data_IF_945147628473
#
_entry.id   IF_945147628473
#
_cell.length_a   1.000
_cell.length_b   1.000
_cell.length_c   1.000
_cell.angle_alpha   90.00
_cell.angle_beta   90.00
_cell.angle_gamma   90.00
#
_symmetry.space_group_name_H-M   'P 1'
#
loop_
_entity.id
_entity.type
_entity.pdbx_description
1 polymer ?
#
# COMPACT_ATOMS: atom_id res chain seq x y z
N UNK A 1 -6.19 -2.30 -80.91
CA UNK A 1 -7.03 -2.97 -80.20
C UNK A 1 -6.70 -3.42 -79.05
N UNK A 2 -7.29 -2.96 -77.76
CA UNK A 2 -7.91 -2.91 -77.02
C UNK A 2 -7.87 -1.70 -75.97
N UNK A 3 -8.40 -0.54 -75.60
CA UNK A 3 -8.52 0.11 -74.85
C UNK A 3 -9.39 0.03 -73.34
N UNK A 4 -8.85 0.39 -72.35
CA UNK A 4 -9.38 0.52 -70.60
C UNK A 4 -8.58 0.80 -69.78
N UNK A 5 -8.10 1.93 -68.98
CA UNK A 5 -9.07 2.86 -68.32
C UNK A 5 -8.67 2.52 -66.86
N UNK A 6 -7.69 3.50 -66.00
CA UNK A 6 -7.82 3.86 -65.03
C UNK A 6 -8.31 2.81 -63.96
N UNK A 7 -7.85 2.64 -62.52
CA UNK A 7 -7.85 2.88 -61.20
C UNK A 7 -6.65 3.04 -60.57
N UNK A 8 -6.17 4.13 -60.01
CA UNK A 8 -5.69 4.03 -58.76
C UNK A 8 -6.21 2.83 -57.39
N UNK A 9 -5.04 2.39 -57.17
CA UNK A 9 -5.58 2.37 -55.60
C UNK A 9 -4.18 1.79 -54.85
N UNK A 10 -3.55 2.87 -54.31
CA UNK A 10 -2.54 2.92 -53.72
C UNK A 10 -2.69 2.29 -51.62
N UNK A 11 -1.61 0.77 -51.69
CA UNK A 11 -1.81 0.35 -50.51
C UNK A 11 -0.87 0.03 -49.80
N UNK A 12 -0.41 1.69 -49.20
CA UNK A 12 0.71 2.04 -48.03
C UNK A 12 0.55 0.85 -47.15
N UNK A 13 1.63 -0.30 -46.63
CA UNK A 13 1.12 -1.08 -45.70
C UNK A 13 2.29 -0.50 -44.55
N UNK A 14 1.38 0.20 -43.85
CA UNK A 14 2.12 0.99 -42.56
C UNK A 14 1.84 0.16 -41.43
N UNK A 15 3.64 -0.96 -41.72
CA UNK A 15 3.54 -1.23 -40.29
C UNK A 15 3.57 -1.02 -39.03
N UNK A 16 1.87 -0.90 -38.20
CA UNK A 16 2.30 -0.67 -36.87
C UNK A 16 2.98 -1.24 -36.06
N UNK A 17 3.98 -1.06 -35.84
CA UNK A 17 4.91 -1.30 -34.81
C UNK A 17 4.84 -1.03 -33.60
N UNK A 18 3.59 -1.99 -32.99
CA UNK A 18 3.29 -2.05 -31.64
C UNK A 18 4.49 -1.89 -30.39
N UNK A 19 4.52 -0.96 -29.96
CA UNK A 19 5.83 -1.28 -28.77
C UNK A 19 4.72 -1.34 -27.92
N UNK A 20 5.13 -2.94 -27.57
CA UNK A 20 4.77 -3.48 -26.22
C UNK A 20 5.22 -3.00 -25.05
N UNK A 21 5.15 -1.85 -24.77
CA UNK A 21 5.47 -1.50 -23.24
C UNK A 21 5.75 -2.41 -22.32
N UNK A 22 6.72 -3.26 -22.21
CA UNK A 22 6.73 -4.21 -21.14
C UNK A 22 7.16 -3.35 -20.00
N UNK A 23 5.91 -2.63 -19.02
CA UNK A 23 5.71 -2.12 -18.14
C UNK A 23 6.42 -3.28 -17.09
N UNK A 24 7.56 -2.76 -16.07
CA UNK A 24 7.81 -3.77 -15.50
C UNK A 24 6.39 -3.90 -14.40
N UNK A 25 6.21 -5.06 -14.20
CA UNK A 25 4.82 -5.47 -13.03
C UNK A 25 6.29 -6.20 -12.26
N UNK A 26 6.62 -4.78 -11.16
CA UNK A 26 7.51 -4.75 -10.27
C UNK A 26 6.33 -5.51 -9.42
N UNK A 27 6.57 -6.91 -9.37
CA UNK A 27 6.12 -7.88 -8.08
C UNK A 27 6.32 -7.07 -6.73
N UNK A 28 5.40 -6.57 -6.31
CA UNK A 28 5.37 -5.87 -4.81
C UNK A 28 5.99 -6.82 -4.02
N UNK A 29 7.38 -6.77 -3.86
CA UNK A 29 7.76 -7.67 -2.75
C UNK A 29 7.03 -7.46 -1.58
N UNK A 30 6.46 -8.57 -0.65
CA UNK A 30 5.96 -8.40 0.47
C UNK A 30 7.31 -8.91 1.20
N UNK A 31 8.28 -7.52 1.06
CA UNK A 31 9.18 -7.44 1.97
C UNK A 31 9.23 -6.95 3.69
N UNK A 32 9.15 -7.33 4.64
CA UNK A 32 9.13 -7.46 6.04
C UNK A 32 8.54 -6.45 6.65
N UNK A 33 7.26 -7.34 7.65
CA UNK A 33 7.71 -8.03 8.72
C UNK A 33 7.76 -6.63 9.36
N UNK A 34 6.98 -6.88 10.51
CA UNK A 34 7.10 -5.92 11.54
C UNK A 34 8.26 -4.47 11.57
N UNK A 35 7.96 -3.73 10.71
CA UNK A 35 8.85 -2.63 10.68
C UNK A 35 8.81 -1.81 11.93
N UNK A 36 9.66 -1.21 12.12
CA UNK A 36 10.33 -0.14 13.14
C UNK A 36 10.29 1.09 12.73
N UNK A 37 9.74 2.05 13.37
CA UNK A 37 10.02 3.44 13.38
C UNK A 37 10.51 3.98 11.93
N UNK A 38 9.76 3.58 10.90
CA UNK A 38 9.44 4.46 9.64
C UNK A 38 8.53 5.41 9.34
N UNK A 39 9.15 6.75 8.69
CA UNK A 39 8.29 7.33 8.31
C UNK A 39 7.27 7.35 6.97
N UNK A 40 6.01 7.46 7.08
CA UNK A 40 5.25 6.98 5.84
C UNK A 40 4.68 8.45 5.69
N UNK A 41 4.45 8.71 4.60
CA UNK A 41 4.26 10.21 4.06
C UNK A 41 3.13 9.78 2.74
N UNK A 42 1.73 10.23 3.24
CA UNK A 42 0.47 10.23 2.21
C UNK A 42 0.24 11.93 2.25
N UNK A 43 -0.54 11.80 0.87
CA UNK A 43 -1.66 13.06 1.07
C UNK A 43 -2.21 13.90 1.55
N UNK A 44 -2.12 13.14 3.26
CA UNK A 44 -2.84 13.67 4.05
C UNK A 44 -2.18 14.20 4.99
N UNK A 45 -0.85 13.95 5.20
CA UNK A 45 0.16 13.94 6.04
C UNK A 45 0.87 12.66 6.17
N UNK A 46 1.99 12.65 6.99
CA UNK A 46 3.28 11.69 7.34
C UNK A 46 3.02 11.59 8.78
N UNK A 47 3.26 10.32 9.00
CA UNK A 47 3.10 9.46 9.78
C UNK A 47 4.00 8.45 10.26
N UNK A 48 5.13 8.69 11.59
CA UNK A 48 5.72 7.44 12.33
C UNK A 48 4.92 6.26 12.63
N UNK A 49 5.41 5.05 11.55
CA UNK A 49 4.90 3.86 11.90
C UNK A 49 5.62 2.98 12.44
N UNK A 50 4.83 1.99 13.29
CA UNK A 50 6.18 0.90 14.42
C UNK A 50 5.47 -0.23 14.35
N UNK A 51 5.68 -1.33 14.15
CA UNK A 51 5.08 -2.60 15.00
C UNK A 51 6.50 -3.79 14.94
N UNK A 52 5.97 -4.65 16.13
CA UNK A 52 6.69 -5.61 16.61
C UNK A 52 6.24 -6.32 17.28
N UNK A 53 7.16 -7.33 17.66
CA UNK A 53 7.02 -8.86 18.82
C UNK A 53 8.07 -9.23 19.16
N UNK A 54 7.60 -9.32 20.59
CA UNK A 54 8.46 -9.85 21.41
C UNK A 54 7.79 -10.63 22.88
N UNK A 55 7.99 -12.07 22.79
CA UNK A 55 8.36 -13.22 23.48
C UNK A 55 6.47 -13.30 23.04
N UNK A 56 5.44 -13.18 23.81
CA UNK A 56 3.88 -13.27 23.33
C UNK A 56 3.20 -12.26 22.96
N UNK A 57 3.90 -11.23 22.47
CA UNK A 57 3.50 -9.77 22.89
C UNK A 57 3.28 -9.09 21.39
N UNK A 58 2.77 -8.70 20.78
CA UNK A 58 2.45 -8.50 19.41
C UNK A 58 1.94 -6.51 19.24
N UNK A 59 2.64 -5.74 18.87
CA UNK A 59 2.47 -4.29 19.52
C UNK A 59 2.27 -3.30 17.07
N UNK A 60 1.31 -2.58 16.88
CA UNK A 60 1.65 -1.33 16.34
C UNK A 60 1.11 -0.79 16.90
N UNK A 61 2.08 0.76 16.38
CA UNK A 61 1.65 2.06 16.80
C UNK A 61 2.10 2.91 15.57
N UNK A 62 1.06 3.98 15.70
CA UNK A 62 0.82 4.88 14.49
C UNK A 62 1.64 6.22 15.22
N UNK A 63 1.84 7.18 15.18
CA UNK A 63 1.91 8.54 15.86
C UNK A 63 1.95 9.45 14.67
N UNK A 64 1.36 10.69 14.53
CA UNK A 64 0.99 11.93 13.70
C UNK A 64 3.04 12.11 13.64
N UNK A 65 3.44 12.55 12.22
CA UNK A 65 4.57 13.32 12.22
C UNK A 65 4.61 14.67 11.57
N UNK A 66 3.67 15.24 10.62
CA UNK A 66 3.15 16.11 9.82
C UNK A 66 1.50 15.95 9.45
N UNK A 67 1.16 17.22 8.46
CA UNK A 67 0.00 17.43 7.90
C UNK A 67 -1.33 17.74 8.83
N UNK A 68 -2.35 18.28 7.73
CA UNK A 68 -3.47 18.43 8.33
C UNK A 68 -4.90 17.31 8.65
N UNK A 69 -4.13 16.34 8.48
CA UNK A 69 -5.29 15.13 8.44
C UNK A 69 -5.95 15.35 9.50
N UNK A 70 -7.55 15.76 9.70
CA UNK A 70 -8.64 15.94 10.19
C UNK A 70 -9.28 14.25 10.53
N UNK A 71 -9.42 13.60 11.54
CA UNK A 71 -9.51 12.70 12.62
C UNK A 71 -8.49 11.97 13.25
N UNK A 72 -8.84 10.61 13.76
CA UNK A 72 -8.33 10.12 14.44
C UNK A 72 -7.10 8.93 13.65
N UNK A 73 -6.07 9.06 14.43
CA UNK A 73 -5.49 7.43 13.99
C UNK A 73 -5.56 6.56 14.49
N UNK A 74 -5.26 5.34 13.63
CA UNK A 74 -6.19 3.66 14.23
C UNK A 74 -4.87 2.98 14.25
N UNK A 75 -4.60 1.93 14.75
CA UNK A 75 -3.87 0.94 14.54
C UNK A 75 -4.84 -0.63 14.69
N UNK A 76 -3.85 -1.34 14.22
CA UNK A 76 -5.01 -3.01 13.82
C UNK A 76 -3.17 -3.85 13.62
N UNK A 77 -3.24 -5.35 13.76
CA UNK A 77 -2.66 -6.07 14.02
C UNK A 77 -2.87 -7.39 12.73
N UNK A 78 -2.46 -7.62 11.81
CA UNK A 78 -2.38 -9.11 11.12
C UNK A 78 -1.39 -10.61 11.69
N UNK A 79 -2.46 -11.34 12.43
CA UNK A 79 -2.36 -12.45 12.88
C UNK A 79 -1.43 -13.28 11.46
N UNK A 80 -1.26 -14.15 12.66
CA UNK A 80 0.09 -15.31 11.85
C UNK A 80 -1.09 -16.22 11.23
N UNK A 81 -2.37 -16.28 11.58
CA UNK A 81 -3.49 -16.86 10.80
C UNK A 81 -4.20 -15.92 9.92
N UNK A 82 -3.92 -15.23 9.76
CA UNK A 82 -4.28 -13.79 8.44
C UNK A 82 -5.55 -13.48 9.08
N UNK A 83 -6.16 -13.73 10.36
CA UNK A 83 -7.37 -13.01 10.96
C UNK A 83 -6.52 -11.27 11.39
N UNK A 84 -7.18 -10.55 11.47
CA UNK A 84 -7.27 -8.96 11.80
C UNK A 84 -7.35 -8.58 13.37
N UNK A 85 -6.82 -8.06 14.19
CA UNK A 85 -7.17 -8.06 15.15
C UNK A 85 -8.20 -6.88 14.82
N UNK A 86 -9.05 -6.27 15.98
CA UNK A 86 -10.02 -4.96 16.24
C UNK A 86 -9.18 -4.04 16.01
N UNK A 87 -9.59 -3.09 15.03
CA UNK A 87 -8.77 -1.63 14.87
C UNK A 87 -9.37 -0.74 16.10
N UNK A 88 -8.03 -0.38 16.60
CA UNK A 88 -8.20 0.55 17.50
C UNK A 88 -8.22 1.73 17.44
N UNK A 89 -8.81 2.51 17.36
CA UNK A 89 -8.51 4.33 17.24
C UNK A 89 -8.28 4.81 18.62
N UNK A 90 -7.35 6.11 17.98
CA UNK A 90 -6.44 6.62 18.86
C UNK A 90 -6.67 8.36 19.02
N UNK A 91 -5.65 8.58 19.28
CA UNK A 91 -6.19 10.47 18.90
C UNK A 91 -5.94 10.97 17.48
N UNK A 92 -5.74 12.21 17.18
CA UNK A 92 -5.39 13.10 16.28
C UNK A 92 -3.69 13.07 16.14
N UNK A 93 -2.97 12.51 17.22
CA UNK A 93 -1.75 12.38 17.22
C UNK A 93 -0.91 11.09 17.42
N UNK A 94 -1.61 10.16 17.68
CA UNK A 94 -1.11 8.83 18.31
C UNK A 94 -2.26 7.78 18.29
N UNK A 95 -1.80 6.64 17.61
CA UNK A 95 -3.16 5.04 18.10
C UNK A 95 -2.06 3.93 18.15
N UNK A 96 -2.05 3.13 19.20
CA UNK A 96 -1.49 1.97 19.56
C UNK A 96 -2.90 0.52 19.55
N UNK A 97 -2.05 -0.32 19.38
CA UNK A 97 -2.87 -1.48 19.63
C UNK A 97 -1.98 -2.63 19.90
N UNK A 98 -2.18 -3.48 20.74
CA UNK A 98 -1.65 -4.97 21.00
C UNK A 98 -2.63 -5.88 21.14
N UNK A 99 -1.89 -7.01 20.77
CA UNK A 99 -2.22 -8.57 20.80
C UNK A 99 -1.14 -9.52 21.15
N UNK A 100 -1.80 -10.33 22.70
CA UNK A 100 -0.89 -11.42 23.12
C UNK A 100 -1.15 -12.59 22.83
N UNK A 101 -0.36 -13.25 22.39
CA UNK A 101 -0.40 -14.86 21.84
C UNK A 101 0.75 -15.94 21.73
N UNK A 102 0.71 -16.75 21.39
CA UNK A 102 2.16 -17.52 21.58
C UNK A 102 2.32 -17.52 19.69
N UNK A 103 1.87 -16.86 19.11
CA UNK A 103 2.12 -16.50 17.93
C UNK A 103 2.61 -15.39 17.10
N UNK A 104 3.56 -14.79 16.47
CA UNK A 104 3.96 -13.43 16.24
C UNK A 104 2.72 -13.09 15.05
N UNK A 105 2.75 -12.04 15.75
CA UNK A 105 1.01 -10.78 14.55
C UNK A 105 2.06 -10.82 12.83
N UNK A 106 1.30 -11.02 12.15
CA UNK A 106 2.38 -10.81 10.67
C UNK A 106 2.78 -9.96 10.26
N UNK A 107 2.10 -8.96 10.29
CA UNK A 107 2.06 -7.29 9.89
C UNK A 107 1.19 -6.37 11.08
N UNK A 108 1.84 -5.03 11.24
CA UNK A 108 1.35 -3.96 11.38
C UNK A 108 0.12 -3.08 10.72
N UNK A 109 -1.19 -3.12 10.82
CA UNK A 109 -1.82 -1.78 10.68
C UNK A 109 -1.96 -0.38 10.71
N UNK A 110 -1.87 0.95 9.94
CA UNK A 110 -1.44 2.21 10.29
C UNK A 110 -2.35 2.95 9.74
N UNK A 111 -2.56 3.42 10.13
CA UNK A 111 -3.85 4.72 9.51
C UNK A 111 -3.50 5.85 9.64
N UNK A 112 -3.12 6.90 9.20
CA UNK A 112 -2.63 8.53 9.59
C UNK A 112 -3.98 9.29 9.67
N UNK A 113 -5.17 8.77 8.99
CA UNK A 113 -6.34 9.45 9.43
C UNK A 113 -7.12 7.94 9.31
N UNK A 114 -8.47 7.98 10.11
CA UNK A 114 -9.27 7.41 9.85
C UNK A 114 -9.97 7.47 8.28
N UNK A 115 -9.34 8.69 7.44
CA UNK A 115 -10.17 9.04 6.31
C UNK A 115 -8.54 8.97 4.92
N UNK A 116 -7.52 7.98 5.95
CA UNK A 116 -6.11 8.04 4.90
C UNK A 116 -6.23 6.46 4.49
N UNK A 117 -5.25 6.60 3.71
CA UNK A 117 -4.98 5.22 3.21
C UNK A 117 -4.35 4.18 4.27
N UNK A 118 -4.72 3.06 4.83
CA UNK A 118 -4.27 1.94 5.37
C UNK A 118 -2.61 1.58 4.80
N UNK A 119 -1.52 1.91 5.81
CA UNK A 119 -0.03 1.20 5.55
C UNK A 119 0.06 -0.08 6.19
N UNK A 120 0.35 -1.28 5.55
CA UNK A 120 1.37 -1.95 6.69
C UNK A 120 2.27 -2.00 6.65
N UNK A 121 3.10 -2.38 8.04
CA UNK A 121 4.27 -2.28 8.11
C UNK A 121 4.99 -4.02 8.66
#
# INVERSE_FOLDING_TARGET
MLSLSSLRKSVAAAGLTALVAVAPVLVATDAQALGNNRTVNRSCGSNYVSSGFTGSYSWAQTTKSSGDCAGRLSAALIRSDGYQTTRKYGSSSSAYTSYTSSSQARNGLHWGCDSCNVTYS
#
